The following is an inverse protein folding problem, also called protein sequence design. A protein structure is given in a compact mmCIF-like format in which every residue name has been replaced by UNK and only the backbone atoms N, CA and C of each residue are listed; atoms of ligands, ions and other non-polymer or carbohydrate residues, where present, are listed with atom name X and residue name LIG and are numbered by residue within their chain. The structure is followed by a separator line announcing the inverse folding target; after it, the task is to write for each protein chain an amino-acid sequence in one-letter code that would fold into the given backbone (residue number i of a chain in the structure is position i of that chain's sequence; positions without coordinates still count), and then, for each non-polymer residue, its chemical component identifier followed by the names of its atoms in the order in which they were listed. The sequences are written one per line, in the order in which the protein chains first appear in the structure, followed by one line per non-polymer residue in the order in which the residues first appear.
data_IF_561627601873
#
_entry.id   IF_561627601873
#
_cell.length_a   1.000
_cell.length_b   1.000
_cell.length_c   1.000
_cell.angle_alpha   90.00
_cell.angle_beta   90.00
_cell.angle_gamma   90.00
#
_symmetry.space_group_name_H-M   'P 1'
#
loop_
_entity.id
_entity.type
_entity.pdbx_description
1 polymer ?
#
# COMPACT_ATOMS: atom_id res chain seq x y z
N UNK A 1 2.11 -21.80 -6.60
CA UNK A 1 0.72 -20.93 -6.87
C UNK A 1 0.24 -19.82 -5.58
N UNK A 2 0.12 -18.63 -6.38
CA UNK A 2 -0.06 -17.56 -5.65
C UNK A 2 -1.04 -17.45 -5.05
N UNK A 3 -1.12 -17.50 -3.44
CA UNK A 3 -2.01 -17.72 -2.69
C UNK A 3 -2.67 -16.31 -2.06
N UNK A 4 -3.22 -15.83 -2.36
CA UNK A 4 -3.66 -14.02 -1.98
C UNK A 4 -4.96 -13.96 -0.86
N UNK A 5 -4.21 -14.24 0.22
CA UNK A 5 -5.57 -13.81 1.59
C UNK A 5 -6.25 -12.52 1.39
N UNK A 6 -7.35 -12.48 1.58
CA UNK A 6 -8.32 -11.37 1.79
C UNK A 6 -9.12 -11.09 3.15
N UNK A 7 -8.84 -10.26 3.58
CA UNK A 7 -9.98 -9.81 4.92
C UNK A 7 -10.84 -8.35 4.90
N UNK A 8 -10.95 -8.26 6.35
CA UNK A 8 -11.53 -6.93 6.80
C UNK A 8 -10.96 -6.85 8.21
N UNK A 9 -10.32 -5.07 8.16
CA UNK A 9 -10.21 -4.72 9.65
C UNK A 9 -11.63 -4.26 10.32
N UNK A 10 -11.34 -4.11 11.74
CA UNK A 10 -12.46 -3.44 12.21
C UNK A 10 -11.69 -2.39 13.26
N UNK A 11 -11.26 -1.24 12.60
CA UNK A 11 -10.36 -0.39 13.38
C UNK A 11 -11.91 0.38 14.46
N UNK A 12 -11.03 0.46 15.90
CA UNK A 12 -11.78 2.01 16.49
C UNK A 12 -11.47 3.47 16.04
N UNK A 13 -11.89 4.47 16.51
CA UNK A 13 -12.36 5.49 15.95
C UNK A 13 -10.62 6.28 15.86
N UNK A 14 -9.97 5.68 16.86
CA UNK A 14 -8.49 6.28 16.96
C UNK A 14 -7.20 5.28 16.14
N UNK A 15 -8.15 4.05 16.24
CA UNK A 15 -7.24 3.15 15.50
C UNK A 15 -7.72 3.55 13.65
N UNK A 16 -8.63 3.96 13.79
CA UNK A 16 -8.98 4.53 11.59
C UNK A 16 -8.32 5.48 11.58
N UNK A 17 -8.23 6.94 12.51
CA UNK A 17 -7.55 7.79 12.41
C UNK A 17 -6.06 8.10 11.80
N UNK A 18 -5.66 6.89 13.07
CA UNK A 18 -3.89 6.33 12.87
C UNK A 18 -3.75 5.91 11.28
N UNK A 19 -4.86 4.95 10.88
CA UNK A 19 -4.13 3.77 9.54
C UNK A 19 -4.78 4.93 8.81
N UNK A 20 -5.69 5.93 9.03
CA UNK A 20 -5.99 7.05 7.60
C UNK A 20 -4.47 7.74 7.32
N UNK A 21 -4.13 8.45 8.77
CA UNK A 21 -3.03 9.00 8.54
C UNK A 21 -1.84 8.78 7.89
N UNK A 22 -1.07 6.90 8.39
CA UNK A 22 -0.66 6.40 7.88
C UNK A 22 -0.49 5.98 6.30
N UNK A 23 -1.82 6.02 6.24
CA UNK A 23 -2.15 5.85 4.44
C UNK A 23 -1.97 7.21 3.69
N UNK A 24 -2.65 8.62 4.06
CA UNK A 24 -1.90 9.51 3.60
C UNK A 24 -0.06 9.60 3.40
N UNK A 25 0.52 9.36 4.44
CA UNK A 25 1.55 9.92 4.36
C UNK A 25 2.75 8.75 3.44
N UNK A 26 2.26 7.58 3.25
CA UNK A 26 2.73 6.39 2.25
C UNK A 26 2.54 6.80 1.21
N UNK A 27 0.92 7.31 0.78
CA UNK A 27 0.61 6.90 -0.27
C UNK A 27 1.42 8.66 -1.03
N UNK A 28 1.60 9.23 -0.27
CA UNK A 28 2.07 10.92 -0.42
C UNK A 28 3.93 10.22 -0.83
N UNK A 29 4.75 9.59 -0.28
CA UNK A 29 5.64 9.12 -0.16
C UNK A 29 6.17 7.91 -1.24
N UNK A 30 5.09 7.06 -2.14
CA UNK A 30 4.91 6.20 -2.90
C UNK A 30 4.55 7.58 -4.09
N UNK A 31 4.05 8.33 -4.23
CA UNK A 31 3.60 8.94 -5.13
C UNK A 31 4.92 10.19 -5.59
N UNK A 32 5.68 10.56 -4.71
CA UNK A 32 7.08 10.84 -5.01
C UNK A 32 7.90 10.21 -5.08
N UNK A 33 8.35 9.20 -5.17
CA UNK A 33 9.23 7.61 -5.72
C UNK A 33 8.31 7.57 -6.74
N UNK A 34 7.23 7.24 -7.32
CA UNK A 34 6.70 7.14 -8.74
C UNK A 34 7.80 7.91 -9.53
N UNK A 35 7.48 9.80 -9.44
CA UNK A 35 8.04 10.49 -9.68
C UNK A 35 9.69 10.57 -10.35
N UNK A 36 10.17 10.54 -8.90
CA UNK A 36 11.52 9.77 -9.20
C UNK A 36 11.75 8.47 -9.61
N UNK A 37 11.18 8.11 -9.92
CA UNK A 37 11.74 6.67 -11.01
C UNK A 37 11.43 7.11 -12.28
N UNK A 38 10.52 7.94 -12.83
CA UNK A 38 10.22 8.32 -14.19
C UNK A 38 11.31 9.41 -14.59
N UNK A 39 11.72 9.95 -13.57
CA UNK A 39 12.98 11.03 -13.85
C UNK A 39 13.98 10.11 -14.11
N UNK A 40 14.04 8.88 -13.71
CA UNK A 40 15.55 7.98 -14.03
C UNK A 40 16.38 8.18 -12.57
N UNK A 41 16.11 8.57 -11.60
CA UNK A 41 16.97 8.53 -10.15
C UNK A 41 16.95 7.12 -9.56
N UNK A 42 18.29 6.81 -9.01
CA UNK A 42 18.13 5.58 -8.38
C UNK A 42 17.42 5.49 -7.49
N UNK A 43 17.86 3.93 -7.07
CA UNK A 43 17.66 3.36 -5.54
C UNK A 43 17.74 4.28 -4.65
N UNK A 44 19.25 4.37 -4.31
CA UNK A 44 19.79 4.68 -3.18
C UNK A 44 19.63 6.73 -2.75
N UNK A 45 19.35 7.05 -3.97
CA UNK A 45 18.78 8.74 -4.10
C UNK A 45 17.83 8.78 -3.83
N UNK A 46 17.02 7.63 -4.38
CA UNK A 46 15.16 7.48 -3.56
C UNK A 46 15.44 7.94 -2.32
N UNK A 47 15.90 6.74 -1.59
CA UNK A 47 15.90 6.62 -0.49
C UNK A 47 16.28 7.27 0.55
N UNK A 48 17.46 7.89 0.41
CA UNK A 48 18.15 9.16 0.73
C UNK A 48 17.12 10.38 0.57
N UNK A 49 15.86 11.05 -0.46
CA UNK A 49 15.37 12.23 -0.80
C UNK A 49 14.01 11.79 0.43
N UNK A 50 13.74 10.33 0.21
CA UNK A 50 12.31 9.43 1.03
C UNK A 50 13.05 10.34 2.53
N UNK A 51 14.10 9.96 3.13
CA UNK A 51 14.40 10.27 4.65
C UNK A 51 14.70 11.53 5.13
N UNK A 52 14.34 12.45 4.21
CA UNK A 52 14.62 13.36 4.88
C UNK A 52 12.90 14.34 4.06
N UNK A 53 12.79 14.09 3.33
CA UNK A 53 10.82 14.52 2.94
C UNK A 53 9.80 13.78 4.11
N UNK A 54 10.08 12.61 4.52
CA UNK A 54 9.31 11.91 4.90
C UNK A 54 9.85 11.22 6.47
N UNK A 55 9.94 11.87 7.36
CA UNK A 55 11.16 11.80 8.89
C UNK A 55 9.51 11.21 9.55
N UNK A 56 8.68 11.79 9.09
CA UNK A 56 7.61 11.50 10.07
C UNK A 56 7.29 9.96 9.69
N UNK A 57 7.34 9.12 9.13
CA UNK A 57 7.05 7.87 9.21
C UNK A 57 8.01 6.76 9.05
N UNK A 58 8.07 5.95 9.93
CA UNK A 58 9.26 5.23 10.15
C UNK A 58 9.86 4.69 8.35
N UNK A 59 11.30 3.85 8.72
CA UNK A 59 11.62 3.34 7.43
C UNK A 59 11.28 2.26 6.49
N UNK A 60 10.44 1.38 7.50
CA UNK A 60 10.02 0.63 6.37
C UNK A 60 8.61 1.00 5.81
N UNK A 61 7.97 1.83 6.48
CA UNK A 61 6.77 2.65 5.53
C UNK A 61 7.24 3.34 4.22
N UNK A 62 8.47 4.10 4.35
CA UNK A 62 9.28 5.01 3.06
C UNK A 62 9.15 3.39 2.01
N UNK A 63 9.90 2.46 2.62
CA UNK A 63 10.14 1.31 1.59
C UNK A 63 8.63 0.88 0.90
N UNK A 64 7.83 0.68 2.18
CA UNK A 64 6.72 0.03 1.24
C UNK A 64 5.99 1.28 0.22
N UNK A 65 6.20 2.42 0.57
CA UNK A 65 5.98 3.11 -0.52
C UNK A 65 6.69 3.51 -1.80
N UNK A 66 7.93 3.41 -1.71
CA UNK A 66 8.91 2.78 -2.46
C UNK A 66 8.83 1.35 -3.76
N UNK A 67 8.73 0.58 -2.80
CA UNK A 67 8.29 -0.53 -3.25
C UNK A 67 7.03 -0.63 -4.16
N UNK A 68 5.73 0.31 -3.43
CA UNK A 68 4.62 0.07 -4.24
C UNK A 68 4.66 0.94 -5.81
N UNK A 69 5.57 2.13 -5.35
CA UNK A 69 5.85 2.62 -6.64
C UNK A 69 6.69 1.96 -7.67
N UNK A 70 7.88 1.23 -7.16
CA UNK A 70 8.36 0.67 -8.09
C UNK A 70 7.45 -0.25 -8.89
N UNK A 71 6.71 -1.07 -8.27
CA UNK A 71 5.77 -1.95 -9.14
C UNK A 71 4.95 -1.60 -10.10
N UNK A 72 3.95 -0.60 -9.36
CA UNK A 72 3.30 0.49 -10.01
C UNK A 72 3.97 1.14 -11.73
N UNK A 73 5.41 1.18 -11.30
CA UNK A 73 6.08 1.80 -12.57
C UNK A 73 6.58 0.79 -13.63
N UNK A 74 6.52 -0.34 -13.09
CA UNK A 74 6.66 -1.71 -13.47
C UNK A 74 5.55 -1.74 -14.84
N UNK A 75 5.14 -2.49 -13.67
CA UNK A 75 3.14 -2.40 -14.53
C UNK A 75 2.87 -1.46 -15.65
N UNK A 76 2.83 -0.15 -15.66
CA UNK A 76 2.91 1.06 -16.64
C UNK A 76 3.86 0.92 -17.94
N UNK A 77 4.99 0.66 -17.73
CA UNK A 77 6.40 0.52 -18.53
C UNK A 77 5.32 -1.29 -19.46
N UNK A 78 4.96 -2.04 -18.70
CA UNK A 78 4.65 -3.48 -19.23
C UNK A 78 3.21 -3.10 -20.03
N UNK A 79 2.36 -2.07 -19.77
CA UNK A 79 1.24 -1.87 -20.22
C UNK A 79 1.53 -0.86 -21.53
N UNK A 80 2.40 -0.20 -21.22
CA UNK A 80 2.90 1.02 -22.54
C UNK A 80 3.62 0.36 -23.58
N UNK A 81 4.20 -1.53 -23.26
CA UNK A 81 4.83 -1.63 -24.45
C UNK A 81 3.75 -2.72 -25.27
N UNK A 82 2.50 -3.11 -24.60
CA UNK A 82 1.56 -3.63 -25.00
C UNK A 82 0.56 -2.37 -25.41
N UNK A 83 0.60 -1.31 -25.75
CA UNK A 83 -0.03 -0.57 -26.53
C UNK A 83 -1.33 -0.28 -25.83
N UNK A 84 -1.56 -0.47 -24.55
CA UNK A 84 -2.69 -0.48 -23.59
C UNK A 84 -2.93 0.73 -22.60
N UNK A 85 -1.62 1.44 -23.15
CA UNK A 85 -1.32 2.88 -22.00
C UNK A 85 -0.37 3.62 -22.36
N UNK A 86 -0.68 5.06 -22.54
CA UNK A 86 0.58 5.73 -23.29
C UNK A 86 1.45 5.64 -22.88
N UNK A 87 2.30 6.26 -21.74
CA UNK A 87 3.45 5.93 -20.93
C UNK A 87 3.28 6.11 -19.30
N UNK A 88 4.59 5.35 -18.87
CA UNK A 88 4.67 5.50 -17.26
C UNK A 88 4.55 6.93 -16.67
N UNK A 89 4.92 8.23 -17.44
CA UNK A 89 4.67 9.44 -17.30
C UNK A 89 3.45 9.96 -17.26
N UNK A 90 2.38 9.53 -17.48
CA UNK A 90 1.16 9.91 -17.62
C UNK A 90 0.04 9.10 -16.78
N UNK A 91 0.80 8.69 -15.88
CA UNK A 91 0.08 7.81 -14.49
C UNK A 91 -0.92 8.77 -13.86
N UNK A 92 -2.13 8.70 -13.54
CA UNK A 92 -2.99 9.81 -12.84
C UNK A 92 -3.33 8.89 -11.67
N UNK A 93 -2.65 9.34 -10.87
CA UNK A 93 -2.56 8.78 -9.37
C UNK A 93 -4.16 9.13 -8.28
N UNK A 94 -5.11 7.86 -7.98
CA UNK A 94 -6.45 7.94 -7.90
C UNK A 94 -7.64 7.89 -9.08
N UNK A 95 -6.80 7.52 -10.08
CA UNK A 95 -7.52 7.28 -11.51
C UNK A 95 -7.98 8.43 -12.58
N UNK A 96 -8.11 8.03 -14.05
CA UNK A 96 -8.47 9.23 -14.77
C UNK A 96 -9.91 9.37 -14.80
N UNK A 97 -10.43 8.38 -14.42
CA UNK A 97 -12.61 8.45 -14.58
C UNK A 97 -12.75 9.39 -13.34
N UNK A 98 -11.98 9.55 -11.92
CA UNK A 98 -11.93 10.14 -10.79
C UNK A 98 -11.59 11.89 -11.09
N UNK A 99 -10.47 11.85 -12.07
CA UNK A 99 -9.84 13.33 -12.28
C UNK A 99 -10.84 13.72 -13.12
N UNK A 100 -11.74 13.23 -14.18
CA UNK A 100 -12.64 13.58 -15.20
C UNK A 100 -13.78 14.14 -14.37
N UNK A 101 -14.05 13.30 -13.22
CA UNK A 101 -15.12 13.79 -12.05
C UNK A 101 -14.80 15.25 -11.69
N UNK A 102 -13.25 15.20 -10.51
CA UNK A 102 -13.23 16.25 -10.51
C UNK A 102 -13.02 17.54 -10.84
N UNK A 103 -12.72 17.11 -12.57
CA UNK A 103 -12.80 18.55 -13.24
C UNK A 103 -14.17 19.06 -13.75
N UNK A 104 -15.35 18.43 -13.77
CA UNK A 104 -16.75 18.18 -13.88
C UNK A 104 -17.15 18.95 -12.29
N UNK A 105 -16.38 18.68 -11.35
CA UNK A 105 -16.94 19.70 -10.28
C UNK A 105 -18.24 18.05 -9.19
N UNK A 106 -18.23 17.24 -10.15
CA UNK A 106 -18.86 15.76 -9.32
C UNK A 106 -18.50 15.36 -7.85
N UNK A 107 -17.06 15.58 -8.29
CA UNK A 107 -16.10 15.02 -7.05
C UNK A 107 -15.27 16.51 -5.85
N UNK A 108 -15.38 16.38 -4.66
CA UNK A 108 -14.78 17.55 -4.17
C UNK A 108 -12.83 17.21 -4.08
N UNK A 109 -12.47 18.24 -3.36
CA UNK A 109 -10.79 18.12 -3.63
C UNK A 109 -10.81 17.26 -2.85
N UNK A 110 -11.31 17.18 -1.61
CA UNK A 110 -11.28 16.09 -0.05
C UNK A 110 -11.64 14.79 -0.41
N UNK A 111 -12.57 14.28 -1.54
CA UNK A 111 -13.39 12.91 -2.00
C UNK A 111 -11.84 12.26 -3.26
N UNK A 112 -11.43 13.02 -4.20
CA UNK A 112 -10.50 13.14 -4.33
C UNK A 112 -8.99 12.94 -3.60
N UNK A 113 -8.45 13.47 -2.64
CA UNK A 113 -7.54 13.24 -2.04
C UNK A 113 -7.90 11.79 -1.20
N UNK A 114 -9.22 11.59 -0.71
CA UNK A 114 -9.80 10.24 -0.01
C UNK A 114 -9.17 9.54 -1.08
N UNK A 115 -9.31 9.18 -2.16
CA UNK A 115 -9.69 7.82 -3.31
C UNK A 115 -7.96 7.86 -3.59
N UNK A 116 -7.18 9.25 -3.58
CA UNK A 116 -5.74 8.66 -3.93
C UNK A 116 -4.82 8.53 -2.86
N UNK A 117 -5.20 8.54 -1.54
CA UNK A 117 -5.16 8.08 0.00
C UNK A 117 -5.73 6.93 0.59
N UNK A 118 -6.31 5.54 -0.20
CA UNK A 118 -7.03 5.06 0.36
C UNK A 118 -5.90 3.80 0.15
N UNK A 119 -4.67 3.55 0.60
CA UNK A 119 -3.71 2.26 0.94
C UNK A 119 -2.97 2.45 1.34
N UNK A 120 -2.53 1.20 2.24
CA UNK A 120 -1.04 1.33 2.77
C UNK A 120 -0.66 -0.06 2.57
N UNK A 121 0.90 -0.21 2.16
CA UNK A 121 1.54 -1.41 1.42
C UNK A 121 2.93 -1.50 2.82
N UNK A 122 2.86 -2.84 2.89
CA UNK A 122 4.46 -3.02 3.42
C UNK A 122 4.55 -4.29 3.23
N UNK A 123 5.75 -4.58 2.50
CA UNK A 123 6.81 -6.28 2.14
C UNK A 123 7.23 -6.77 3.44
N UNK A 124 6.78 -8.07 3.99
CA UNK A 124 7.95 -9.21 4.21
C UNK A 124 9.34 -8.82 4.47
N UNK A 125 9.96 -9.28 5.19
CA UNK A 125 11.61 -9.58 5.08
C UNK A 125 11.81 -11.10 5.88
N UNK A 126 12.39 -11.97 5.19
CA UNK A 126 12.55 -13.01 5.59
C UNK A 126 13.84 -13.29 6.73
N UNK A 127 15.23 -12.54 6.69
CA UNK A 127 15.62 -12.15 7.47
C UNK A 127 15.01 -11.63 8.65
N UNK A 128 14.09 -10.93 8.72
CA UNK A 128 12.81 -10.67 10.19
C UNK A 128 11.97 -11.04 10.31
N UNK A 129 11.56 -12.21 9.73
CA UNK A 129 10.45 -13.31 10.48
C UNK A 129 9.16 -12.76 9.71
N UNK A 130 9.59 -12.32 8.70
CA UNK A 130 8.34 -11.78 7.56
C UNK A 130 7.83 -10.25 7.55
N UNK A 131 6.41 -10.04 7.81
CA UNK A 131 6.34 -8.40 7.60
C UNK A 131 6.22 -7.56 9.41
N UNK A 132 7.21 -6.52 9.58
CA UNK A 132 7.51 -6.32 10.65
C UNK A 132 6.42 -4.90 10.89
N UNK A 133 6.11 -4.41 9.35
CA UNK A 133 5.20 -3.22 9.88
C UNK A 133 3.79 -3.52 9.70
N UNK A 134 3.63 -4.74 9.18
CA UNK A 134 1.83 -5.19 8.72
C UNK A 134 1.92 -7.06 9.28
N UNK A 135 1.37 -6.92 10.69
CA UNK A 135 2.00 -8.10 11.27
C UNK A 135 0.59 -8.40 11.69
N UNK A 136 -0.13 -9.96 11.15
CA UNK A 136 -1.16 -10.55 11.52
C UNK A 136 -0.61 -11.58 13.15
N UNK A 137 -1.66 -11.12 13.90
CA UNK A 137 -1.18 -11.71 15.28
C UNK A 137 -2.58 -12.17 15.83
N UNK A 138 -2.01 -13.02 16.79
CA UNK A 138 -2.74 -14.01 17.69
C UNK A 138 -3.03 -13.14 19.38
N UNK A 139 -4.21 -12.09 19.79
CA UNK A 139 -4.20 -11.59 21.16
C UNK A 139 -5.58 -11.99 21.74
N UNK A 140 -5.41 -13.15 22.82
CA UNK A 140 -6.58 -13.22 23.67
C UNK A 140 -7.50 -14.08 22.67
N UNK A 141 -7.13 -14.90 22.07
CA UNK A 141 -7.58 -15.78 21.32
C UNK A 141 -7.94 -15.08 19.94
N UNK A 142 -8.22 -14.09 19.81
CA UNK A 142 -8.35 -12.93 18.73
C UNK A 142 -7.58 -12.57 17.58
N UNK A 143 -7.82 -12.27 16.51
CA UNK A 143 -6.97 -12.34 15.36
C UNK A 143 -7.00 -10.76 15.08
N UNK A 144 -5.42 -10.18 14.81
CA UNK A 144 -5.19 -8.79 15.33
C UNK A 144 -4.04 -8.71 13.63
N UNK A 145 -4.61 -7.60 13.06
CA UNK A 145 -3.17 -6.94 12.35
C UNK A 145 -2.64 -5.82 13.63
N UNK A 146 -1.34 -6.45 13.86
CA UNK A 146 -0.43 -5.01 14.11
C UNK A 146 -0.06 -4.05 13.34
N UNK A 147 0.03 -3.08 13.04
CA UNK A 147 -0.24 -1.91 12.12
C UNK A 147 1.33 -0.84 12.96
N UNK A 148 2.58 -0.81 12.59
CA UNK A 148 3.46 0.36 12.95
C UNK A 148 2.99 1.48 12.77
N UNK A 149 2.75 2.56 13.46
CA UNK A 149 1.86 3.86 12.96
C UNK A 149 2.86 4.91 13.28
N UNK A 150 4.31 4.55 13.88
CA UNK A 150 5.19 5.37 14.17
C UNK A 150 6.77 4.75 14.76
N UNK A 151 7.16 5.32 15.15
CA UNK A 151 9.01 4.65 15.70
C UNK A 151 7.91 4.35 16.92
N UNK A 152 8.57 2.86 17.16
CA UNK A 152 7.87 2.22 18.28
C UNK A 152 6.50 2.23 18.99
N UNK A 153 5.75 2.53 18.12
CA UNK A 153 4.42 2.89 18.44
C UNK A 153 3.33 1.41 17.11
N UNK A 154 2.96 0.88 18.23
CA UNK A 154 1.75 -0.23 17.56
C UNK A 154 0.29 -0.31 17.45
N UNK A 155 -0.48 0.01 16.79
CA UNK A 155 -2.40 -0.31 17.14
C UNK A 155 -2.43 -1.85 16.77
N UNK A 156 -3.44 -2.46 17.41
CA UNK A 156 -3.77 -3.95 17.16
C UNK A 156 -5.30 -3.47 16.44
N UNK A 157 -5.67 -4.17 15.52
CA UNK A 157 -6.91 -3.68 14.94
C UNK A 157 -7.47 -4.96 14.72
N UNK A 158 -8.58 -5.47 15.17
CA UNK A 158 -9.25 -6.61 15.10
C UNK A 158 -9.35 -6.93 13.38
N UNK A 159 -9.76 -8.09 13.16
CA UNK A 159 -9.01 -8.57 12.09
C UNK A 159 -10.02 -9.93 11.44
N UNK A 160 -10.40 -9.93 10.59
CA UNK A 160 -10.90 -11.06 9.89
C UNK A 160 -10.26 -11.42 8.21
N UNK A 161 -9.85 -12.86 8.00
CA UNK A 161 -8.68 -13.48 7.02
C UNK A 161 -10.16 -14.17 6.63
N UNK A 162 -10.22 -14.80 5.26
CA UNK A 162 -11.00 -15.17 4.41
C UNK A 162 -10.70 -16.69 4.70
N UNK A 163 -9.18 -17.07 4.58
CA UNK A 163 -8.65 -18.86 4.51
C UNK A 163 -7.38 -18.49 5.20
N UNK A 164 -6.58 -19.59 5.47
CA UNK A 164 -5.51 -19.85 6.28
C UNK A 164 -5.05 -18.29 6.86
N UNK A 165 -5.12 -19.09 8.53
CA UNK A 165 -4.63 -17.81 9.56
C UNK A 165 -3.27 -18.38 9.60
N UNK A 166 -3.05 -20.01 10.00
CA UNK A 166 -1.98 -20.04 10.60
C UNK A 166 -0.34 -19.66 9.79
N UNK A 167 -0.54 -19.70 8.47
CA UNK A 167 0.54 -19.19 7.60
C UNK A 167 0.95 -18.03 8.19
N UNK A 168 0.27 -17.18 8.07
CA UNK A 168 0.93 -15.85 8.55
C UNK A 168 1.33 -15.60 10.30
N UNK A 169 0.95 -16.29 11.36
CA UNK A 169 1.06 -16.00 12.56
C UNK A 169 2.26 -16.94 12.57
N UNK A 170 2.47 -17.88 11.58
CA UNK A 170 3.73 -18.97 12.19
C UNK A 170 5.11 -18.25 11.67
N UNK A 171 5.28 -17.22 11.23
CA UNK A 171 6.34 -16.24 11.38
C UNK A 171 7.43 -16.47 10.14
N UNK A 172 7.40 -18.14 9.54
CA UNK A 172 8.15 -18.94 8.57
C UNK A 172 8.28 -18.27 7.29
N UNK A 173 8.09 -17.57 6.69
CA UNK A 173 7.73 -17.22 5.35
C UNK A 173 7.47 -15.54 5.21
N UNK A 174 8.06 -14.71 4.56
CA UNK A 174 7.73 -13.61 4.27
C UNK A 174 6.78 -13.32 3.48
N UNK A 175 5.94 -12.71 3.65
CA UNK A 175 4.42 -12.08 3.07
C UNK A 175 3.98 -10.06 2.61
N UNK A 176 3.51 -9.86 2.08
CA UNK A 176 3.33 -8.40 1.68
C UNK A 176 1.78 -8.79 2.31
N UNK A 177 1.60 -7.35 2.93
CA UNK A 177 0.30 -6.80 3.47
C UNK A 177 -0.09 -5.55 2.48
N UNK A 178 -1.05 -5.34 1.83
CA UNK A 178 -1.82 -4.27 1.58
C UNK A 178 -3.27 -4.04 1.93
N UNK A 179 -3.48 -2.59 2.62
CA UNK A 179 -4.76 -2.27 3.24
C UNK A 179 -4.97 -1.12 2.00
N UNK A 180 -6.58 -1.88 1.62
CA UNK A 180 -6.80 -0.77 0.59
C UNK A 180 -8.55 -0.81 1.39
N UNK A 181 -8.72 1.37 1.19
CA UNK A 181 -9.86 1.94 2.21
C UNK A 181 -11.08 1.69 0.66
N UNK A 182 -11.53 1.63 1.73
CA UNK A 182 -12.98 1.95 0.20
C UNK A 182 -14.94 2.22 1.26
N UNK A 183 -15.05 3.14 0.63
CA UNK A 183 -16.45 3.32 1.73
C UNK A 183 -16.24 3.18 3.27
N UNK A 184 -15.47 3.66 4.02
CA UNK A 184 -15.63 3.58 5.19
C UNK A 184 -14.40 2.40 5.82
N UNK A 185 -14.48 0.83 4.76
CA UNK A 185 -14.12 0.02 5.65
C UNK A 185 -12.43 -0.54 5.05
N UNK A 186 -11.88 -1.08 5.64
CA UNK A 186 -10.60 -1.71 5.51
C UNK A 186 -10.51 -3.07 5.22
N UNK A 187 -9.91 -3.14 3.90
CA UNK A 187 -9.61 -4.52 3.28
C UNK A 187 -7.99 -4.89 3.20
N UNK A 188 -7.47 -5.42 4.02
CA UNK A 188 -6.18 -5.95 3.85
C UNK A 188 -6.19 -7.17 2.94
N UNK A 189 -5.10 -7.42 2.45
CA UNK A 189 -4.87 -8.41 1.07
C UNK A 189 -3.65 -8.63 1.45
N UNK A 190 -3.35 -10.10 1.66
CA UNK A 190 -1.92 -10.83 2.19
C UNK A 190 -1.87 -11.26 1.37
N UNK A 191 -0.02 -11.53 0.30
CA UNK A 191 0.42 -12.41 -0.69
C UNK A 191 1.40 -12.55 -0.10
N UNK A 192 1.68 -14.24 -0.22
CA UNK A 192 2.95 -15.39 -0.14
C UNK A 192 3.31 -14.85 -1.43
N UNK A 193 5.18 -14.78 -1.31
CA UNK A 193 5.86 -14.61 -2.59
C UNK A 193 5.87 -13.45 -3.26
N UNK A 194 7.08 -13.25 -4.00
CA UNK A 194 7.05 -11.98 -4.87
C UNK A 194 6.36 -11.35 -6.61
N UNK A 195 5.18 -10.94 -5.93
CA UNK A 195 4.28 -11.26 -6.98
C UNK A 195 4.57 -10.05 -8.33
N UNK A 196 5.20 -11.08 -9.17
CA UNK A 196 5.49 -10.16 -10.85
C UNK A 196 3.94 -10.58 -11.40
N UNK A 197 2.65 -10.56 -10.36
CA UNK A 197 1.86 -11.07 -11.39
C UNK A 197 1.13 -9.26 -12.26
N UNK A 198 1.29 -10.05 -13.83
CA UNK A 198 1.18 -8.52 -14.77
C UNK A 198 -0.01 -7.96 -15.06
N UNK A 199 -1.26 -8.02 -14.09
CA UNK A 199 -1.89 -7.42 -13.94
C UNK A 199 -2.56 -6.20 -13.37
N UNK A 200 -2.44 -6.55 -12.03
CA UNK A 200 -3.66 -6.38 -10.86
C UNK A 200 -3.14 -5.03 -10.05
N UNK A 201 -1.87 -4.43 -10.49
CA UNK A 201 -1.09 -3.18 -9.83
C UNK A 201 -1.77 -2.25 -10.45
N UNK A 202 -1.94 -1.67 -11.90
CA UNK A 202 -3.02 -0.91 -12.31
C UNK A 202 -4.09 -0.53 -12.43
N UNK A 203 -4.78 -1.11 -12.58
CA UNK A 203 -6.32 -1.47 -13.29
C UNK A 203 -7.20 -0.96 -11.71
N UNK A 204 -6.73 -0.84 -10.76
CA UNK A 204 -7.45 -0.72 -9.38
C UNK A 204 -7.06 0.50 -8.79
N UNK A 205 -6.12 0.98 -9.09
CA UNK A 205 -5.40 2.11 -8.06
C UNK A 205 -4.93 3.38 -8.82
N UNK A 206 -4.89 3.33 -10.15
CA UNK A 206 -3.71 4.67 -11.03
C UNK A 206 -4.98 4.64 -11.92
N UNK A 207 -5.79 3.51 -12.60
CA UNK A 207 -6.78 3.52 -14.06
C UNK A 207 -8.24 4.01 -13.69
N UNK A 208 -8.32 3.15 -12.52
CA UNK A 208 -9.92 3.40 -12.38
C UNK A 208 -10.68 4.86 -11.60
#
# INVERSE_FOLDING_TARGET
MQVTVQGKLFPEKDQARKLNELMRLQSSCMRYSYNRICEGKSKPEIEADLKENFSEINSRCRRGGYFRAKYNHESAKELSKADEFDSPEKVVFGGRKNLKKREQGEISNEEWKKLRNNQLYSRGDGSKHGNLNLRFVKQDGKLNLRVNVSNKEWIHVPTYLSREKERFLAGNKPYGVRIIRYDGKYKPRSHSERSKSRRWVLERVLLA
#
